data_IF_316291369209
#
_entry.id   IF_316291369209
#
_cell.length_a   1.000
_cell.length_b   1.000
_cell.length_c   1.000
_cell.angle_alpha   90.00
_cell.angle_beta   90.00
_cell.angle_gamma   90.00
#
_symmetry.space_group_name_H-M   'P 1'
#
loop_
_entity.id
_entity.type
_entity.pdbx_description
1 polymer ?
#
# COMPACT_ATOMS: atom_id res chain seq x y z
N UNK A 1 -19.88 -23.96 47.43
CA UNK A 1 -19.54 -24.67 45.92
C UNK A 1 -18.47 -24.99 45.05
N UNK A 2 -18.44 -26.75 45.67
CA UNK A 2 -16.79 -27.23 46.03
C UNK A 2 -16.07 -27.81 44.37
N UNK A 3 -15.59 -26.77 44.38
CA UNK A 3 -14.92 -26.63 42.66
C UNK A 3 -13.96 -27.72 42.62
N UNK A 4 -14.00 -28.63 43.36
CA UNK A 4 -13.14 -30.25 43.18
C UNK A 4 -13.81 -31.32 42.73
N UNK A 5 -15.83 -31.69 43.12
CA UNK A 5 -16.24 -32.33 42.26
C UNK A 5 -16.65 -32.24 40.96
N UNK A 6 -16.39 -31.27 40.62
CA UNK A 6 -16.49 -30.48 38.67
C UNK A 6 -15.99 -31.55 37.96
N UNK A 7 -14.98 -32.13 38.03
CA UNK A 7 -14.07 -32.69 37.32
C UNK A 7 -13.99 -34.05 37.01
N UNK A 8 -14.93 -34.65 37.95
CA UNK A 8 -15.49 -36.14 38.08
C UNK A 8 -16.51 -36.57 37.16
N UNK A 9 -17.00 -35.53 36.42
CA UNK A 9 -18.35 -36.28 35.81
C UNK A 9 -17.72 -36.13 34.39
N UNK A 10 -18.31 -37.44 33.63
CA UNK A 10 -18.13 -37.61 32.55
C UNK A 10 -18.84 -36.21 31.49
N UNK A 11 -20.52 -36.06 31.75
CA UNK A 11 -21.00 -34.87 31.23
C UNK A 11 -20.26 -33.78 31.02
N UNK A 12 -19.45 -33.32 32.25
CA UNK A 12 -18.98 -32.24 32.66
C UNK A 12 -17.76 -31.82 31.49
N UNK A 13 -17.01 -33.37 31.88
CA UNK A 13 -16.13 -33.26 30.78
C UNK A 13 -16.21 -32.94 29.20
N UNK A 14 -17.34 -33.69 28.47
CA UNK A 14 -17.48 -33.45 27.28
C UNK A 14 -17.95 -32.35 26.85
N UNK A 15 -18.77 -31.02 28.35
CA UNK A 15 -19.25 -29.52 27.94
C UNK A 15 -18.05 -28.86 27.57
N UNK A 16 -16.87 -29.28 28.49
CA UNK A 16 -15.39 -28.50 28.51
C UNK A 16 -14.92 -28.76 27.48
N UNK A 17 -14.76 -29.90 27.17
CA UNK A 17 -13.91 -30.29 25.97
C UNK A 17 -14.68 -29.44 24.65
N UNK A 18 -16.13 -29.57 24.50
CA UNK A 18 -16.81 -28.64 23.60
C UNK A 18 -16.63 -27.46 23.70
N UNK A 19 -16.75 -26.43 24.72
CA UNK A 19 -16.71 -25.16 25.08
C UNK A 19 -14.84 -24.97 24.30
N UNK A 20 -14.26 -25.84 24.72
CA UNK A 20 -12.81 -25.53 24.15
C UNK A 20 -12.33 -25.69 22.92
N UNK A 21 -13.13 -26.41 22.14
CA UNK A 21 -13.56 -26.58 20.55
C UNK A 21 -13.80 -25.11 19.89
N UNK A 22 -15.11 -24.97 20.36
CA UNK A 22 -15.85 -23.74 20.08
C UNK A 22 -15.04 -22.39 20.26
N UNK A 23 -14.26 -22.03 21.27
CA UNK A 23 -13.38 -21.09 21.16
C UNK A 23 -12.23 -21.02 20.16
N UNK A 24 -11.52 -22.30 19.80
CA UNK A 24 -10.72 -22.29 19.11
C UNK A 24 -10.97 -22.27 17.94
N UNK A 25 -12.14 -22.41 17.42
CA UNK A 25 -13.09 -22.35 16.18
C UNK A 25 -12.72 -20.57 16.24
N UNK A 26 -13.52 -20.17 17.25
CA UNK A 26 -13.81 -18.55 17.21
C UNK A 26 -12.47 -17.76 16.62
N UNK A 27 -10.99 -18.02 17.48
CA UNK A 27 -10.08 -17.94 17.43
C UNK A 27 -9.23 -17.93 16.02
N UNK A 28 -9.43 -19.14 15.27
CA UNK A 28 -9.17 -19.25 14.16
C UNK A 28 -9.61 -18.58 13.46
N UNK A 29 -11.50 -18.31 13.13
CA UNK A 29 -12.17 -17.33 12.37
C UNK A 29 -11.40 -15.92 12.69
N UNK A 30 -11.47 -15.28 13.85
CA UNK A 30 -10.89 -14.16 14.27
C UNK A 30 -9.94 -13.55 13.63
N UNK A 31 -8.66 -14.71 13.39
CA UNK A 31 -7.40 -14.53 12.58
C UNK A 31 -7.51 -14.35 11.35
N UNK A 32 -8.55 -14.88 11.08
CA UNK A 32 -8.15 -15.13 9.69
C UNK A 32 -9.13 -13.83 8.97
N UNK A 33 -10.33 -13.19 9.92
CA UNK A 33 -11.08 -12.06 9.41
C UNK A 33 -10.19 -10.70 9.69
N UNK A 34 -9.21 -11.00 10.83
CA UNK A 34 -8.23 -9.57 11.08
C UNK A 34 -7.54 -9.57 9.68
N UNK A 35 -7.01 -10.66 9.36
CA UNK A 35 -5.80 -10.64 8.44
C UNK A 35 -6.47 -10.26 6.75
N UNK A 36 -8.05 -10.74 6.58
CA UNK A 36 -8.77 -10.55 5.58
C UNK A 36 -8.77 -8.49 5.45
N UNK A 37 -9.61 -7.97 7.23
CA UNK A 37 -9.56 -6.56 7.13
C UNK A 37 -8.11 -5.76 6.63
N UNK A 38 -6.92 -6.32 7.39
CA UNK A 38 -5.52 -5.54 6.67
C UNK A 38 -5.39 -5.14 5.53
N UNK A 39 -5.99 -6.18 4.68
CA UNK A 39 -5.91 -6.05 3.26
C UNK A 39 -6.43 -5.14 2.24
N UNK A 40 -8.00 -5.55 2.56
CA UNK A 40 -9.07 -5.10 2.63
C UNK A 40 -9.18 -3.08 3.01
N UNK A 41 -8.73 -3.04 3.99
CA UNK A 41 -8.56 -1.51 4.30
C UNK A 41 -8.05 -0.94 3.55
N UNK A 42 -6.48 -1.18 2.92
CA UNK A 42 -6.01 -0.03 1.93
C UNK A 42 -7.05 0.16 0.52
N UNK A 43 -7.35 -1.06 -0.11
CA UNK A 43 -8.19 -1.27 -1.09
C UNK A 43 -9.49 -0.43 -1.24
N UNK A 44 -9.98 -0.20 0.15
CA UNK A 44 -11.17 0.79 0.64
C UNK A 44 -10.91 1.93 0.87
N UNK A 45 -9.95 2.17 1.57
CA UNK A 45 -9.34 3.54 1.80
C UNK A 45 -9.13 4.03 0.21
N UNK A 46 -8.19 3.64 -0.60
CA UNK A 46 -7.67 4.38 -1.84
C UNK A 46 -8.83 4.35 -2.91
N UNK A 47 -9.92 3.28 -2.97
CA UNK A 47 -10.96 3.52 -3.57
C UNK A 47 -12.10 5.21 -2.80
N UNK A 48 -12.06 5.26 -1.90
CA UNK A 48 -12.38 6.19 -0.74
C UNK A 48 -12.03 7.67 -1.10
N UNK A 49 -11.16 7.80 -1.22
CA UNK A 49 -10.13 8.55 -1.72
C UNK A 49 -9.54 8.38 -3.28
N UNK A 50 -9.86 7.88 -3.88
CA UNK A 50 -9.93 8.27 -4.86
C UNK A 50 -9.50 8.90 -5.80
N UNK A 51 -11.02 9.70 -5.90
CA UNK A 51 -11.66 10.59 -6.64
C UNK A 51 -11.23 12.02 -5.86
N UNK A 52 -10.46 12.23 -4.92
CA UNK A 52 -9.45 13.46 -4.15
C UNK A 52 -8.27 13.67 -4.13
N UNK A 53 -7.54 12.31 -4.94
CA UNK A 53 -6.27 12.21 -5.11
C UNK A 53 -6.02 12.13 -6.45
N UNK A 54 -6.95 11.53 -7.06
CA UNK A 54 -6.71 11.42 -9.10
C UNK A 54 -7.99 12.08 -9.31
N UNK A 55 -8.77 12.87 -9.37
CA UNK A 55 -9.80 13.43 -9.86
C UNK A 55 -9.64 14.49 -9.03
N UNK A 56 -8.45 15.81 -9.32
CA UNK A 56 -8.72 16.98 -8.75
C UNK A 56 -9.50 18.07 -9.65
N UNK A 57 -9.70 19.09 -9.07
CA UNK A 57 -10.91 20.10 -9.50
C UNK A 57 -11.07 20.67 -11.04
N UNK A 58 -10.44 19.83 -11.87
CA UNK A 58 -10.15 20.16 -13.11
C UNK A 58 -10.46 18.95 -13.83
N UNK A 59 -11.54 18.42 -13.95
CA UNK A 59 -12.00 17.11 -14.34
C UNK A 59 -11.69 16.83 -15.55
N UNK A 60 -10.42 16.42 -15.46
CA UNK A 60 -10.16 15.43 -16.93
C UNK A 60 -10.72 14.55 -17.15
N UNK A 61 -11.13 13.87 -18.47
CA UNK A 61 -11.21 12.78 -18.42
C UNK A 61 -10.85 11.23 -17.92
N UNK A 62 -10.73 10.78 -16.87
CA UNK A 62 -10.13 9.71 -16.60
C UNK A 62 -11.12 8.57 -16.30
N UNK A 63 -12.42 8.68 -17.38
CA UNK A 63 -13.17 7.57 -17.37
C UNK A 63 -13.15 6.15 -17.92
N UNK A 64 -11.75 6.14 -18.93
CA UNK A 64 -11.40 5.19 -19.99
C UNK A 64 -10.78 4.11 -19.41
N UNK A 65 -9.92 4.30 -18.25
CA UNK A 65 -8.59 3.09 -17.84
C UNK A 65 -9.23 2.27 -16.86
N UNK A 66 -9.95 1.67 -16.62
CA UNK A 66 -10.78 0.83 -15.44
C UNK A 66 -9.21 0.12 -15.07
N UNK A 67 -8.82 -0.07 -13.55
CA UNK A 67 -7.44 -0.69 -13.22
C UNK A 67 -7.75 -2.38 -13.11
N UNK A 68 -6.54 -2.95 -13.72
CA UNK A 68 -6.49 -4.52 -13.51
C UNK A 68 -7.10 -4.77 -12.40
N UNK A 69 -7.44 -6.45 -12.09
CA UNK A 69 -8.30 -6.42 -10.98
C UNK A 69 -7.23 -7.06 -9.31
N UNK A 70 -6.09 -6.45 -9.81
CA UNK A 70 -4.54 -6.94 -8.43
C UNK A 70 -4.96 -5.17 -7.61
N UNK A 71 -5.30 -5.49 -6.19
CA UNK A 71 -5.11 -4.52 -5.27
C UNK A 71 -3.71 -3.38 -5.28
N UNK A 72 -3.58 -2.15 -5.57
CA UNK A 72 -1.99 -1.70 -5.35
C UNK A 72 -1.64 -2.36 -4.13
N UNK A 73 -0.49 -2.71 -4.47
CA UNK A 73 0.16 -2.95 -3.20
C UNK A 73 1.14 -1.93 -2.60
N UNK A 74 0.14 -1.55 -0.67
CA UNK A 74 0.27 -0.22 0.14
C UNK A 74 1.40 0.25 0.19
N UNK A 75 2.77 -0.96 0.23
CA UNK A 75 4.20 -0.82 0.93
C UNK A 75 5.28 -0.41 0.22
N UNK A 76 4.80 0.79 -1.26
CA UNK A 76 5.64 1.45 -1.67
C UNK A 76 5.19 1.68 -3.15
N UNK A 77 5.79 2.42 -3.94
CA UNK A 77 5.67 2.99 -5.28
C UNK A 77 6.66 2.53 -6.35
N UNK A 78 6.52 2.44 -7.59
CA UNK A 78 8.02 2.13 -8.34
C UNK A 78 7.18 2.72 -9.92
N UNK A 79 7.99 3.46 -10.73
CA UNK A 79 7.59 4.45 -11.71
C UNK A 79 7.89 5.57 -11.70
N UNK A 80 7.44 6.20 -12.80
CA UNK A 80 7.92 7.65 -12.94
C UNK A 80 7.38 8.94 -12.10
N UNK A 81 8.18 9.55 -11.73
CA UNK A 81 7.31 11.32 -11.24
C UNK A 81 6.64 11.86 -12.24
N UNK A 82 5.49 11.76 -12.20
CA UNK A 82 4.27 12.29 -12.73
C UNK A 82 4.27 13.76 -12.48
N UNK A 83 4.22 13.80 -11.25
CA UNK A 83 4.29 15.48 -10.60
C UNK A 83 4.42 15.57 -9.52
N UNK A 84 5.01 16.79 -9.32
CA UNK A 84 5.40 17.18 -7.52
C UNK A 84 4.94 18.12 -7.23
N UNK A 85 4.23 18.38 -5.95
CA UNK A 85 3.87 19.26 -4.98
C UNK A 85 3.77 19.17 -3.75
N UNK A 86 5.36 19.13 -3.43
CA UNK A 86 5.45 18.15 -1.96
C UNK A 86 4.73 19.80 -0.95
N UNK A 87 4.57 18.30 -0.17
CA UNK A 87 5.30 17.41 0.78
C UNK A 87 4.61 16.00 -0.44
N UNK A 88 3.98 16.29 -1.69
CA UNK A 88 3.13 15.28 -2.60
C UNK A 88 3.58 15.28 -3.61
N UNK A 89 4.18 13.70 -3.87
CA UNK A 89 4.86 13.17 -5.28
C UNK A 89 3.43 12.33 -5.96
N UNK A 90 3.48 12.37 -7.11
CA UNK A 90 2.63 11.34 -7.77
C UNK A 90 3.47 10.45 -8.76
N UNK A 91 3.70 8.96 -8.13
CA UNK A 91 4.19 7.96 -8.96
C UNK A 91 3.61 7.32 -9.87
N UNK A 92 3.66 7.35 -11.03
CA UNK A 92 3.15 6.32 -12.06
C UNK A 92 3.58 5.30 -12.78
N UNK A 93 3.31 3.97 -12.12
CA UNK A 93 3.31 2.80 -11.97
C UNK A 93 3.38 1.86 -13.25
N UNK A 94 3.71 0.72 -13.81
CA UNK A 94 3.85 0.52 -15.18
C UNK A 94 2.77 -0.51 -14.86
N UNK A 95 2.05 -0.53 -13.72
CA UNK A 95 0.28 -1.28 -14.20
C UNK A 95 -0.68 0.12 -14.95
N UNK A 96 -0.20 1.18 -14.73
CA UNK A 96 -0.54 2.51 -15.50
C UNK A 96 -1.57 3.29 -13.95
N UNK A 97 -1.06 2.78 -12.75
CA UNK A 97 -1.97 3.01 -11.78
C UNK A 97 -0.76 3.98 -11.12
N UNK A 98 -1.59 5.36 -10.94
CA UNK A 98 -0.61 6.25 -10.27
C UNK A 98 -1.01 6.41 -8.63
N UNK A 99 0.29 6.66 -7.74
CA UNK A 99 0.15 6.81 -6.06
C UNK A 99 0.51 7.67 -5.36
N UNK A 100 -0.01 8.06 -4.93
CA UNK A 100 0.13 9.99 -4.08
C UNK A 100 1.53 8.92 -3.27
N UNK A 101 2.34 9.69 -3.04
CA UNK A 101 3.38 9.64 -1.88
C UNK A 101 3.96 10.92 -1.15
N UNK A 102 3.82 10.73 0.14
CA UNK A 102 3.88 12.12 1.23
C UNK A 102 5.33 11.54 1.33
N UNK A 103 6.14 12.86 1.02
CA UNK A 103 7.56 13.12 1.31
C UNK A 103 8.13 13.73 2.72
N UNK A 104 8.37 13.70 3.90
CA UNK A 104 8.59 13.75 5.35
C UNK A 104 9.84 14.41 5.63
N UNK A 105 9.70 14.79 6.26
CA UNK A 105 11.31 15.04 7.35
C UNK A 105 12.29 13.68 7.26
N UNK A 106 11.75 12.57 7.85
CA UNK A 106 12.24 11.70 7.73
C UNK A 106 12.59 10.58 6.36
N UNK A 107 11.81 11.42 5.31
CA UNK A 107 12.21 10.49 3.75
C UNK A 107 13.55 10.72 4.04
N UNK A 108 14.50 9.53 3.72
CA UNK A 108 16.03 9.46 2.52
C UNK A 108 15.34 9.62 1.20
N UNK A 109 16.36 10.45 0.09
CA UNK A 109 16.36 10.16 -0.86
C UNK A 109 17.78 10.05 -1.46
N UNK A 110 18.09 9.07 -2.38
CA UNK A 110 19.18 8.49 -2.50
C UNK A 110 19.19 8.58 -4.19
N UNK A 111 20.15 8.57 -4.70
CA UNK A 111 20.52 8.31 -6.27
C UNK A 111 21.83 7.42 -6.06
N UNK A 112 21.68 6.27 -6.71
CA UNK A 112 23.02 5.24 -6.98
C UNK A 112 23.37 4.82 -4.92
N UNK A 113 24.23 5.52 -4.59
CA UNK A 113 25.15 5.79 -3.11
C UNK A 113 24.80 7.12 -2.57
N UNK A 114 24.85 7.82 -3.33
CA UNK A 114 24.30 8.99 -2.37
C UNK A 114 23.29 9.56 -2.06
N UNK A 115 23.19 10.18 -0.95
CA UNK A 115 21.80 10.74 -0.43
C UNK A 115 21.81 12.49 -1.13
N UNK A 116 20.40 12.59 -1.77
CA UNK A 116 20.33 13.66 -2.39
C UNK A 116 18.67 14.35 -1.86
N UNK A 117 19.01 15.65 -2.03
CA UNK A 117 17.40 16.81 -1.62
C UNK A 117 16.60 16.01 -2.26
N UNK A 118 15.64 15.97 -1.52
CA UNK A 118 14.06 16.08 -2.16
C UNK A 118 13.94 17.15 -3.41
N UNK A 119 14.30 18.18 -3.46
CA UNK A 119 14.24 19.26 -4.26
C UNK A 119 14.75 18.69 -5.46
N UNK A 120 15.90 17.83 -5.57
CA UNK A 120 16.19 17.87 -7.01
C UNK A 120 15.48 16.31 -7.67
N UNK A 121 14.20 16.15 -7.19
CA UNK A 121 13.62 15.06 -7.89
C UNK A 121 12.61 16.05 -8.65
N UNK A 122 13.03 15.20 -9.81
CA UNK A 122 12.33 15.90 -11.24
C UNK A 122 11.44 15.14 -11.84
N UNK A 123 10.08 15.72 -12.35
CA UNK A 123 9.00 14.72 -13.05
C UNK A 123 9.92 14.54 -14.46
N UNK A 124 9.45 13.01 -14.09
CA UNK A 124 10.04 12.54 -15.32
C UNK A 124 11.12 11.32 -14.85
N UNK A 125 11.56 11.44 -13.48
CA UNK A 125 12.58 10.91 -12.65
C UNK A 125 12.00 9.22 -12.46
N UNK A 126 12.62 7.92 -12.88
CA UNK A 126 11.98 6.82 -12.52
C UNK A 126 12.41 6.81 -11.37
N UNK A 127 11.58 6.21 -10.26
CA UNK A 127 11.76 5.67 -8.50
C UNK A 127 11.00 4.47 -8.04
N UNK A 128 12.16 4.53 -7.40
CA UNK A 128 11.80 3.21 -6.38
C UNK A 128 11.26 3.96 -4.73
N UNK A 129 10.42 3.86 -4.48
CA UNK A 129 9.57 4.50 -3.00
C UNK A 129 8.96 3.29 -2.42
N UNK A 130 9.72 3.01 -1.31
CA UNK A 130 9.61 1.88 0.27
C UNK A 130 8.83 2.95 1.21
N UNK A 131 7.95 2.61 1.38
CA UNK A 131 7.38 3.21 2.41
C UNK A 131 5.73 2.33 3.45
N UNK A 132 5.09 3.40 4.16
CA UNK A 132 3.99 2.72 4.51
C UNK A 132 2.51 3.51 4.39
N UNK A 133 1.39 2.20 4.05
CA UNK A 133 0.23 2.98 3.09
C UNK A 133 -0.48 3.82 4.47
N UNK A 134 -0.83 4.91 4.37
CA UNK A 134 -1.19 5.75 5.78
C UNK A 134 -2.87 5.46 4.98
N UNK A 135 -3.60 6.23 6.15
CA UNK A 135 -5.05 6.02 6.22
C UNK A 135 -5.64 6.58 5.16
N UNK A 136 -5.04 7.70 4.20
CA UNK A 136 -5.77 8.28 2.93
C UNK A 136 -5.03 7.54 1.99
N UNK A 137 -4.69 6.10 2.15
CA UNK A 137 -4.63 5.30 0.29
C UNK A 137 -3.17 6.17 -0.14
N UNK A 138 -2.57 6.74 0.68
CA UNK A 138 -1.11 7.71 -0.16
C UNK A 138 0.10 6.49 0.96
N UNK A 139 1.10 6.76 0.03
CA UNK A 139 2.43 6.04 0.70
C UNK A 139 3.39 7.23 2.01
N UNK A 140 3.30 6.88 3.18
CA UNK A 140 4.24 7.73 3.34
C UNK A 140 5.86 6.93 3.32
N UNK A 141 7.01 7.70 2.26
CA UNK A 141 7.67 7.49 2.14
C UNK A 141 8.68 7.32 3.13
N UNK A 142 9.65 6.62 3.57
CA UNK A 142 11.11 6.43 4.47
C UNK A 142 12.22 6.63 3.04
N UNK A 143 11.91 5.78 2.05
CA UNK A 143 13.29 6.14 1.07
C UNK A 143 12.99 6.16 -0.43
N UNK A 144 12.98 7.05 -1.05
CA UNK A 144 13.00 7.22 -2.25
C UNK A 144 14.09 7.03 -2.96
N UNK A 145 14.31 6.08 -3.86
CA UNK A 145 15.77 5.83 -4.39
C UNK A 145 15.48 5.92 -6.17
N UNK A 146 16.38 6.55 -6.95
CA UNK A 146 16.18 7.40 -8.02
C UNK A 146 16.87 6.59 -8.80
N UNK A 147 16.17 5.35 -10.00
CA UNK A 147 16.69 4.64 -11.03
C UNK A 147 16.82 5.04 -11.74
N UNK A 148 18.23 4.54 -12.80
CA UNK A 148 18.09 5.00 -13.92
C UNK A 148 17.00 4.28 -14.73
N UNK A 149 16.54 5.04 -16.24
CA UNK A 149 14.50 4.43 -16.56
C UNK A 149 14.91 3.28 -17.59
N UNK A 150 14.15 2.18 -17.54
CA UNK A 150 14.22 1.05 -18.39
C UNK A 150 14.59 1.58 -19.46
N UNK A 151 15.59 0.74 -19.91
CA UNK A 151 15.72 0.54 -21.28
C UNK A 151 14.96 0.48 -22.54
N UNK A 152 13.61 0.22 -22.55
CA UNK A 152 12.71 0.25 -22.96
C UNK A 152 12.27 2.18 -23.54
N UNK A 153 12.22 2.75 -22.23
CA UNK A 153 11.96 3.97 -22.55
C UNK A 153 12.83 5.00 -23.40
N UNK A 154 14.46 4.20 -22.94
CA UNK A 154 15.83 5.15 -23.69
C UNK A 154 15.51 5.29 -24.98
N UNK A 155 14.41 4.41 -25.69
CA UNK A 155 14.79 3.88 -27.38
C UNK A 155 13.98 4.60 -27.64
N UNK A 156 12.42 5.35 -26.41
CA UNK A 156 11.81 6.04 -27.39
C UNK A 156 12.08 7.54 -27.62
N UNK A 157 12.50 8.17 -26.50
CA UNK A 157 13.30 9.46 -26.55
C UNK A 157 14.71 9.40 -26.85
N UNK A 158 15.49 9.05 -27.88
CA UNK A 158 16.09 9.22 -28.67
C UNK A 158 15.66 9.26 -29.91
N UNK A 159 15.98 10.67 -30.47
CA UNK A 159 15.76 10.87 -32.51
C UNK A 159 16.38 9.64 -32.75
N UNK A 160 15.71 8.93 -33.67
CA UNK A 160 16.29 8.26 -35.02
C UNK A 160 17.24 9.04 -35.55
N UNK A 161 18.44 8.88 -35.48
CA UNK A 161 19.36 9.49 -36.47
C UNK A 161 19.30 8.85 -37.96
#
# INVERSE_FOLDING_TARGET
MDFRDIHKSQKVRGILIGLGVVVLVLVIFQTGQVLGYHKAKFGARFGDNFEKNFVGPRGGNFVGRLPSPGMPGGHGAVGEIVSIALPQVVVAGPDNLEKTVLVGTSTRVREFQDEINVGQLKVGDFVVVLGNPNEEGQVDAKLIRLMPPPPDRVMNNQPMR
#
